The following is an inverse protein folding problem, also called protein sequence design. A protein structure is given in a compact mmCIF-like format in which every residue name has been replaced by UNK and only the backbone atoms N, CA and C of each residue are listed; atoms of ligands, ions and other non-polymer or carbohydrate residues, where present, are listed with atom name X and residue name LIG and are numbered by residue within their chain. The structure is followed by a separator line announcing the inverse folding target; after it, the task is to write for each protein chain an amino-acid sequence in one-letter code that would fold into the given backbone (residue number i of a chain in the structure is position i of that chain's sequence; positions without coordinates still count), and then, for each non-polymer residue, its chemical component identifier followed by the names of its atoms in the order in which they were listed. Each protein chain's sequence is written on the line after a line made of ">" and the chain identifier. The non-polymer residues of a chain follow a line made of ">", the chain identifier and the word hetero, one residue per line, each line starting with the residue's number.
data_IF_720087942837
#
_entry.id   IF_720087942837
#
_cell.length_a   1.000
_cell.length_b   1.000
_cell.length_c   1.000
_cell.angle_alpha   90.00
_cell.angle_beta   90.00
_cell.angle_gamma   90.00
#
_symmetry.space_group_name_H-M   'P 1'
#
loop_
_entity.id
_entity.type
_entity.pdbx_description
1 polymer ?
#
# COMPACT_ATOMS: atom_id res chain seq x y z
N UNK A 1 -49.67 32.61 11.82
CA UNK A 1 -49.63 31.15 11.30
C UNK A 1 -47.78 30.95 11.17
N UNK A 2 -47.04 31.29 11.92
CA UNK A 2 -45.61 31.09 11.21
C UNK A 2 -45.24 30.28 11.94
N UNK A 3 -45.62 29.80 13.54
CA UNK A 3 -44.66 28.68 13.59
C UNK A 3 -44.71 26.89 13.17
N UNK A 4 -45.73 26.43 12.49
CA UNK A 4 -45.63 25.18 11.94
C UNK A 4 -44.96 25.14 10.67
N UNK A 5 -44.26 26.07 10.13
CA UNK A 5 -43.76 26.09 9.05
C UNK A 5 -41.52 25.88 9.59
N UNK A 6 -41.41 26.47 10.67
CA UNK A 6 -40.25 26.20 11.26
C UNK A 6 -39.92 24.94 11.44
N UNK A 7 -40.87 23.97 12.06
CA UNK A 7 -40.63 22.49 12.19
C UNK A 7 -40.55 21.22 11.26
N UNK A 8 -40.77 21.80 10.24
CA UNK A 8 -40.73 20.79 8.66
C UNK A 8 -39.26 20.83 8.11
N UNK A 9 -38.52 22.30 8.15
CA UNK A 9 -37.33 22.47 7.67
C UNK A 9 -36.18 22.15 8.49
N UNK A 10 -36.31 21.91 10.53
CA UNK A 10 -35.59 21.18 11.00
C UNK A 10 -35.41 19.73 11.03
N UNK A 11 -36.41 18.94 10.60
CA UNK A 11 -36.51 17.62 10.65
C UNK A 11 -35.91 16.80 9.35
N UNK A 12 -35.70 17.77 8.45
CA UNK A 12 -35.55 17.44 6.43
C UNK A 12 -33.92 17.81 6.40
N UNK A 13 -33.34 18.82 7.67
CA UNK A 13 -32.14 18.74 7.87
C UNK A 13 -31.55 17.74 8.59
N UNK A 14 -31.58 16.49 9.33
CA UNK A 14 -31.27 16.00 10.06
C UNK A 14 -31.27 14.43 9.17
N UNK A 15 -31.97 14.52 8.09
CA UNK A 15 -32.29 12.94 7.23
C UNK A 15 -30.91 13.23 6.32
N UNK A 16 -29.95 14.30 6.29
CA UNK A 16 -29.19 14.12 4.77
C UNK A 16 -27.74 13.34 5.24
N UNK A 17 -27.73 12.81 6.41
CA UNK A 17 -26.21 12.37 6.72
C UNK A 17 -26.38 10.75 7.09
N UNK A 18 -27.14 9.94 6.37
CA UNK A 18 -27.43 8.56 6.93
C UNK A 18 -25.86 8.67 6.03
N UNK A 19 -24.51 8.63 6.54
CA UNK A 19 -23.33 8.20 6.09
C UNK A 19 -23.66 5.92 6.28
N UNK A 20 -23.76 5.68 4.84
CA UNK A 20 -23.84 4.39 5.03
C UNK A 20 -22.80 3.93 5.50
N UNK A 21 -22.52 3.37 6.98
CA UNK A 21 -21.16 2.67 7.30
C UNK A 21 -21.62 1.11 6.95
N UNK A 22 -21.15 1.23 5.74
CA UNK A 22 -20.93 -0.48 5.10
C UNK A 22 -19.48 -0.70 5.28
N UNK A 23 -18.82 -1.86 5.30
CA UNK A 23 -17.30 -2.34 6.12
C UNK A 23 -16.86 -2.59 4.15
N UNK A 24 -15.71 -2.07 3.70
CA UNK A 24 -14.96 -1.98 2.74
C UNK A 24 -14.57 -3.06 2.29
N UNK A 25 -15.05 -4.16 1.76
CA UNK A 25 -13.63 -5.15 0.89
C UNK A 25 -13.06 -4.60 -0.35
N UNK A 26 -12.19 -4.98 0.01
CA UNK A 26 -11.36 -5.17 -1.29
C UNK A 26 -10.45 -6.40 -2.15
N UNK A 27 -10.82 -5.93 -3.04
CA UNK A 27 -10.75 -7.45 -3.94
C UNK A 27 -9.72 -7.15 -5.38
N UNK A 28 -8.77 -7.60 -5.83
CA UNK A 28 -8.22 -7.60 -6.45
C UNK A 28 -7.35 -9.39 -6.88
N UNK A 29 -6.62 -9.03 -8.31
CA UNK A 29 -5.89 -10.39 -8.53
C UNK A 29 -4.44 -10.15 -8.79
N UNK A 30 -3.66 -10.72 -8.71
CA UNK A 30 -2.36 -10.49 -9.03
C UNK A 30 -1.67 -11.48 -10.37
N UNK A 31 -0.94 -10.99 -10.63
CA UNK A 31 -0.34 -11.74 -12.05
C UNK A 31 1.12 -11.88 -11.88
N UNK A 32 1.91 -12.26 -12.69
CA UNK A 32 3.44 -12.22 -13.28
C UNK A 32 3.43 -11.13 -14.09
N UNK A 33 4.78 -10.53 -14.16
CA UNK A 33 5.35 -9.27 -14.86
C UNK A 33 4.79 -9.35 -16.86
N UNK A 34 4.21 -10.96 -17.12
CA UNK A 34 3.79 -11.11 -18.10
C UNK A 34 2.11 -10.63 -18.74
N UNK A 35 1.75 -10.38 -17.44
CA UNK A 35 -0.10 -9.66 -17.62
C UNK A 35 -0.80 -11.16 -18.55
N UNK A 36 -0.16 -12.31 -18.13
CA UNK A 36 -1.02 -13.25 -18.69
C UNK A 36 -1.25 -14.64 -17.72
N UNK A 37 0.17 -14.80 -16.52
CA UNK A 37 0.36 -15.89 -15.71
C UNK A 37 -0.47 -15.54 -14.38
N UNK A 38 -0.94 -15.84 -14.32
CA UNK A 38 -1.27 -16.00 -12.91
C UNK A 38 -0.08 -16.49 -11.76
N UNK A 39 0.04 -15.43 -10.56
CA UNK A 39 1.26 -15.73 -9.83
C UNK A 39 1.37 -16.70 -8.78
N UNK A 40 -0.04 -17.39 -8.20
CA UNK A 40 -0.35 -18.41 -7.33
C UNK A 40 -0.67 -17.99 -6.00
N UNK A 41 -1.02 -18.77 -5.34
CA UNK A 41 -1.42 -18.66 -4.29
C UNK A 41 -0.27 -18.64 -3.05
N UNK A 42 -0.31 -17.39 -2.02
CA UNK A 42 0.52 -17.63 -1.04
C UNK A 42 1.43 -16.27 -1.22
N UNK A 43 1.11 -15.43 -2.47
CA UNK A 43 1.70 -14.01 -2.99
C UNK A 43 1.14 -12.92 -1.62
N UNK A 44 2.19 -12.48 -0.89
CA UNK A 44 1.78 -11.39 -0.03
C UNK A 44 1.47 -10.29 -0.84
N UNK A 45 0.19 -9.49 -0.25
CA UNK A 45 -0.09 -8.22 -1.41
C UNK A 45 -0.44 -7.25 0.42
N UNK A 46 0.12 -5.88 0.72
CA UNK A 46 0.38 -5.35 1.21
C UNK A 46 -1.19 -4.52 1.08
N UNK A 47 -1.96 -4.26 1.79
CA UNK A 47 -3.30 -3.27 1.03
C UNK A 47 -3.19 -2.46 2.70
N UNK A 48 -3.45 -0.99 1.81
CA UNK A 48 -3.22 0.28 2.93
C UNK A 48 -4.74 0.94 2.37
N UNK A 49 -5.51 1.57 3.76
CA UNK A 49 -6.40 2.22 3.52
C UNK A 49 -5.83 3.92 3.99
N UNK A 50 -5.95 4.62 3.23
CA UNK A 50 -5.50 5.99 3.92
C UNK A 50 -6.76 6.83 4.25
N UNK A 51 -7.20 8.01 4.71
CA UNK A 51 -7.74 8.63 5.40
C UNK A 51 -7.95 10.07 5.11
N UNK A 52 -5.98 10.51 4.80
CA UNK A 52 -5.63 11.50 5.07
C UNK A 52 -4.86 11.96 6.43
N UNK A 53 -5.38 11.23 7.38
CA UNK A 53 -5.01 11.56 8.73
C UNK A 53 -4.32 10.68 9.32
N UNK A 54 -4.51 9.20 8.80
CA UNK A 54 -3.94 8.41 9.43
C UNK A 54 -3.74 6.67 8.21
N UNK A 55 -3.11 5.87 8.44
CA UNK A 55 -2.96 4.76 7.14
C UNK A 55 -2.97 3.52 8.38
N UNK A 56 -3.97 2.47 7.73
CA UNK A 56 -3.98 1.28 8.11
C UNK A 56 -3.60 0.37 7.28
N UNK A 57 -2.86 -0.33 7.34
CA UNK A 57 -2.19 -1.19 6.61
C UNK A 57 -2.17 -2.79 7.28
N UNK A 58 -2.57 -3.84 6.22
CA UNK A 58 -2.55 -4.96 6.44
C UNK A 58 -1.69 -6.25 5.32
N UNK A 59 -1.19 -7.23 5.67
CA UNK A 59 -0.91 -8.01 4.74
C UNK A 59 -1.17 -9.26 4.55
N UNK A 60 -2.57 -9.41 3.16
CA UNK A 60 -2.98 -10.66 3.04
C UNK A 60 -2.59 -11.28 1.98
N UNK A 61 -2.76 -12.66 1.89
CA UNK A 61 -2.16 -13.90 1.20
C UNK A 61 -2.82 -13.92 -0.36
N UNK A 62 -2.49 -14.10 -1.40
CA UNK A 62 -3.54 -14.82 -2.55
C UNK A 62 -3.89 -15.91 -2.18
N UNK A 63 -4.79 -16.73 -2.95
CA UNK A 63 -5.84 -17.78 -2.54
C UNK A 63 -4.96 -18.20 -3.97
N UNK A 64 -5.64 -20.05 -4.85
CA UNK A 64 -5.31 -20.78 -5.72
C UNK A 64 -5.54 -19.83 -7.09
N UNK A 65 -6.33 -19.38 -6.54
CA UNK A 65 -6.66 -18.33 -8.54
C UNK A 65 -6.06 -17.30 -8.58
N UNK A 66 -4.65 -16.87 -7.32
CA UNK A 66 -4.04 -15.39 -7.00
C UNK A 66 -4.96 -14.49 -7.08
N UNK A 67 -6.18 -15.16 -6.06
CA UNK A 67 -7.16 -13.29 -5.82
C UNK A 67 -6.91 -13.29 -4.59
N UNK A 68 -6.70 -11.99 -3.93
CA UNK A 68 -6.87 -11.54 -2.43
C UNK A 68 -8.27 -10.55 -2.35
N UNK A 69 -8.40 -10.72 -1.25
CA UNK A 69 -9.90 -10.28 -0.66
C UNK A 69 -9.08 -9.51 0.68
N UNK A 70 -9.33 -8.43 1.17
CA UNK A 70 -9.49 -7.32 2.18
C UNK A 70 -10.64 -7.01 2.57
N UNK A 71 -10.88 -7.55 4.24
CA UNK A 71 -12.18 -6.35 4.33
C UNK A 71 -11.76 -5.09 5.61
N UNK A 72 -11.63 -3.89 5.39
CA UNK A 72 -11.55 -2.78 6.40
C UNK A 72 -12.61 -2.98 7.29
N UNK A 73 -13.18 -2.51 8.06
CA UNK A 73 -14.21 -1.82 9.13
C UNK A 73 -13.97 -0.64 8.43
N UNK A 74 -15.27 -0.37 8.77
CA UNK A 74 -15.98 1.16 8.57
C UNK A 74 -15.07 2.63 9.04
N UNK A 75 -14.52 2.03 10.38
CA UNK A 75 -13.93 3.01 11.24
C UNK A 75 -12.19 3.39 11.36
N UNK A 76 -11.97 2.06 10.10
CA UNK A 76 -10.26 1.90 9.14
C UNK A 76 -10.68 2.55 7.69
N UNK A 77 -11.77 2.86 6.78
CA UNK A 77 -11.86 2.59 6.12
C UNK A 77 -13.35 3.32 5.32
N UNK A 78 -13.50 4.39 5.06
CA UNK A 78 -14.64 4.76 4.80
C UNK A 78 -15.10 5.44 3.24
N UNK A 79 -16.47 5.56 2.76
CA UNK A 79 -16.60 6.49 1.63
C UNK A 79 -15.76 7.39 1.51
N UNK A 80 -14.63 7.87 0.32
CA UNK A 80 -14.04 8.71 0.12
C UNK A 80 -12.46 8.73 0.59
N UNK A 81 -12.11 7.76 1.40
CA UNK A 81 -10.72 7.17 1.69
C UNK A 81 -9.95 6.57 0.58
N UNK A 82 -8.53 6.86 0.37
CA UNK A 82 -7.98 6.06 -0.43
C UNK A 82 -6.92 4.80 -0.41
N UNK A 83 -7.68 3.46 -1.29
CA UNK A 83 -6.73 2.21 -0.99
C UNK A 83 -5.57 1.83 -1.88
N UNK A 84 -4.74 1.82 -1.65
CA UNK A 84 -3.35 1.10 -2.07
C UNK A 84 -3.32 -0.44 -1.85
N UNK A 85 -2.92 -1.09 -2.89
CA UNK A 85 -2.63 -2.69 -3.00
C UNK A 85 -1.63 -2.71 -3.47
N UNK A 86 -0.23 -3.15 -3.04
CA UNK A 86 0.99 -3.25 -3.36
C UNK A 86 1.53 -4.64 -3.30
N UNK A 87 2.53 -4.92 -4.51
CA UNK A 87 3.14 -6.69 -4.37
C UNK A 87 4.67 -5.87 -4.76
N UNK A 88 5.35 -6.86 -4.81
CA UNK A 88 6.75 -6.44 -4.84
C UNK A 88 7.29 -5.59 -6.39
N UNK A 89 7.51 -4.44 -6.68
CA UNK A 89 7.59 -4.15 -7.62
C UNK A 89 6.36 -3.40 -8.69
N UNK A 90 5.15 -3.13 -7.90
CA UNK A 90 3.86 -2.66 -8.53
C UNK A 90 3.22 -2.31 -7.41
N UNK A 91 1.96 -1.06 -7.66
CA UNK A 91 1.27 -0.42 -6.92
C UNK A 91 0.09 -0.08 -7.51
N UNK A 92 -1.33 -0.33 -7.23
CA UNK A 92 -2.55 0.01 -7.51
C UNK A 92 -2.97 0.84 -6.01
N UNK A 93 -4.02 2.22 -6.77
CA UNK A 93 -4.78 2.78 -5.99
C UNK A 93 -6.02 2.84 -6.38
N UNK A 94 -6.90 3.68 -5.41
CA UNK A 94 -8.36 3.58 -5.92
C UNK A 94 -8.80 4.33 -4.52
N UNK A 95 -9.99 5.11 -5.38
CA UNK A 95 -10.46 5.97 -4.02
C UNK A 95 -12.09 4.72 -3.50
N UNK A 96 -12.21 4.65 -2.70
CA UNK A 96 -13.47 4.25 -1.88
C UNK A 96 -14.83 4.29 -1.97
N UNK A 97 -15.17 4.99 -3.37
CA UNK A 97 -16.97 5.51 -3.81
C UNK A 97 -17.95 4.29 -3.30
N UNK A 98 -18.03 3.29 -2.90
CA UNK A 98 -18.94 2.17 -2.33
C UNK A 98 -18.22 1.02 -0.95
N UNK A 99 -18.65 0.33 -0.80
CA UNK A 99 -18.37 -0.67 0.13
C UNK A 99 -17.82 -1.93 -0.64
N UNK A 100 -17.87 -1.92 -1.97
CA UNK A 100 -16.83 -3.37 -2.24
C UNK A 100 -16.14 -1.91 -3.43
N UNK A 101 -14.61 -2.62 -3.29
CA UNK A 101 -13.46 -2.22 -3.92
C UNK A 101 -13.22 -3.07 -5.08
N UNK A 102 -13.09 -3.19 -6.20
CA UNK A 102 -12.02 -3.56 -7.01
C UNK A 102 -10.98 -2.86 -8.05
N UNK A 103 -10.15 -3.41 -7.00
CA UNK A 103 -9.08 -2.76 -7.55
C UNK A 103 -8.17 -3.25 -9.23
N UNK A 104 -7.60 -2.52 -9.86
CA UNK A 104 -7.01 -3.10 -11.19
C UNK A 104 -5.84 -4.10 -10.48
N UNK A 105 -5.49 -5.06 -12.08
CA UNK A 105 -4.20 -6.12 -11.36
C UNK A 105 -3.12 -5.38 -11.30
N UNK A 106 -2.94 -6.18 -10.10
CA UNK A 106 -1.02 -6.29 -9.49
C UNK A 106 -0.10 -7.25 -10.37
N UNK A 107 0.60 -6.25 -10.46
CA UNK A 107 1.82 -7.52 -11.07
C UNK A 107 2.98 -7.44 -10.59
N UNK A 108 3.25 -8.93 -10.41
CA UNK A 108 4.80 -9.42 -9.68
C UNK A 108 5.84 -8.91 -10.80
N UNK A 109 6.25 -7.82 -10.22
CA UNK A 109 7.53 -7.29 -11.01
C UNK A 109 9.20 -7.56 -10.23
N UNK A 110 10.16 -8.79 -11.15
CA UNK A 110 10.70 -8.99 -9.98
C UNK A 110 11.78 -7.79 -10.17
N UNK A 111 11.86 -7.10 -9.04
CA UNK A 111 12.98 -5.98 -8.62
C UNK A 111 14.24 -6.94 -8.55
N UNK A 112 14.74 -6.09 -9.96
CA UNK A 112 16.17 -6.70 -9.85
C UNK A 112 17.24 -5.68 -8.77
N UNK A 113 16.90 -5.86 -7.97
CA UNK A 113 17.95 -5.96 -6.92
C UNK A 113 19.26 -5.64 -7.15
N UNK A 114 19.93 -4.87 -8.28
CA UNK A 114 21.39 -4.99 -8.61
C UNK A 114 21.69 -4.37 -7.49
N UNK A 115 22.07 -4.86 -6.15
CA UNK A 115 22.58 -4.34 -5.39
C UNK A 115 24.12 -4.89 -5.78
N UNK A 116 25.12 -4.06 -5.87
CA UNK A 116 26.25 -4.47 -5.87
C UNK A 116 27.22 -4.96 -4.39
N UNK A 117 26.95 -6.24 -4.74
CA UNK A 117 26.99 -6.89 -3.48
C UNK A 117 29.09 -6.78 -3.40
N UNK A 118 29.67 -6.29 -4.76
CA UNK A 118 31.19 -5.57 -4.64
C UNK A 118 31.82 -4.73 -4.07
N UNK A 119 30.97 -3.86 -3.83
CA UNK A 119 30.89 -2.61 -3.51
C UNK A 119 31.33 -1.79 -1.85
N UNK A 120 30.35 -3.08 -1.29
CA UNK A 120 30.98 -3.27 0.35
C UNK A 120 32.19 -3.46 0.72
N UNK A 121 32.78 -4.60 0.35
CA UNK A 121 34.36 -5.06 0.47
C UNK A 121 35.04 -4.30 -0.29
N UNK A 122 34.94 -4.07 -1.42
CA UNK A 122 35.94 -3.18 -1.89
C UNK A 122 36.43 -1.63 -1.40
N UNK A 123 35.48 -1.11 -0.72
CA UNK A 123 35.52 0.26 0.34
C UNK A 123 36.53 -0.27 1.18
N UNK A 124 35.99 -1.54 1.80
CA UNK A 124 36.96 -1.96 2.93
C UNK A 124 38.56 -2.10 2.46
N UNK A 125 38.63 -2.78 1.70
CA UNK A 125 40.09 -2.69 1.54
C UNK A 125 41.06 -1.49 1.41
N UNK A 126 40.21 -0.44 0.29
CA UNK A 126 41.06 0.97 -0.21
C UNK A 126 40.90 1.29 1.12
N UNK A 127 40.62 1.83 2.29
CA UNK A 127 40.45 2.35 3.53
C UNK A 127 41.54 1.78 4.39
N UNK A 128 41.41 0.16 4.20
CA UNK A 128 42.65 -0.27 5.40
C UNK A 128 44.10 -0.46 4.54
N UNK A 129 44.33 0.00 2.92
CA UNK A 129 45.23 0.26 2.52
C UNK A 129 46.02 1.96 3.11
N UNK A 130 44.89 2.68 2.44
CA UNK A 130 45.54 3.84 2.65
C UNK A 130 45.78 4.54 3.98
N UNK A 131 45.01 4.15 5.23
CA UNK A 131 45.70 4.32 6.70
C UNK A 131 47.12 3.63 6.79
N UNK A 132 47.64 2.24 6.44
CA UNK A 132 48.84 1.66 6.66
C UNK A 132 50.08 2.56 5.55
N UNK A 133 49.45 3.09 4.72
CA UNK A 133 50.10 3.57 3.28
C UNK A 133 50.60 5.45 4.24
N UNK A 134 49.46 5.70 5.06
CA UNK A 134 49.71 7.03 5.53
C UNK A 134 50.74 6.88 6.83
N UNK A 135 50.36 5.87 7.60
CA UNK A 135 51.48 6.07 8.75
C UNK A 135 52.81 5.17 8.42
N UNK A 136 53.01 4.52 7.43
CA UNK A 136 53.98 4.70 6.82
C UNK A 136 55.12 5.38 6.55
N UNK A 137 54.89 6.43 5.46
CA UNK A 137 55.22 7.83 5.00
C UNK A 137 55.39 8.69 5.93
N UNK A 138 54.42 8.51 7.63
CA UNK A 138 54.53 9.79 8.37
C UNK A 138 56.31 9.09 9.10
N UNK A 139 56.51 7.89 9.34
CA UNK A 139 57.52 7.70 10.17
C UNK A 139 58.90 7.49 9.29
N UNK A 140 59.04 8.07 7.81
CA UNK A 140 60.16 8.36 7.32
C UNK A 140 60.57 9.39 7.18
N UNK A 141 59.90 10.87 7.58
CA UNK A 141 60.59 11.65 8.17
C UNK A 141 61.09 11.94 9.73
#
# INVERSE_FOLDING_TARGET
>A
MKAKLFGIVTVLAILMSVAVLADVDVHGIVYQSDNSTFAGSGIEVTVECDNGDSVVSDVVQTDVNSEYDKLFDTADCGLGDTVFASVPGDEQSKEVTSGNVVLDNLYIVPINLSVPEFSAIAASVAFAGAGVGFLALRRRK
#
